data_IF_326842424959
#
_entry.id   IF_326842424959
#
_cell.length_a   1.000
_cell.length_b   1.000
_cell.length_c   1.000
_cell.angle_alpha   90.00
_cell.angle_beta   90.00
_cell.angle_gamma   90.00
#
_symmetry.space_group_name_H-M   'P 1'
#
loop_
_entity.id
_entity.type
_entity.pdbx_description
1 polymer ?
#
# COMPACT_ATOMS: atom_id res chain seq x y z
N UNK A 1 31.38 -22.49 16.26
CA UNK A 1 30.06 -23.03 15.60
C UNK A 1 30.03 -22.37 14.03
N UNK A 2 30.81 -23.30 12.92
CA UNK A 2 31.19 -23.22 11.46
C UNK A 2 29.65 -23.57 10.94
N UNK A 3 29.36 -22.95 10.36
CA UNK A 3 27.60 -23.94 9.46
C UNK A 3 26.90 -23.36 9.82
N UNK A 4 26.61 -23.43 11.31
CA UNK A 4 25.29 -23.66 12.11
C UNK A 4 24.61 -22.04 11.79
N UNK A 5 22.91 -21.81 11.35
CA UNK A 5 22.32 -21.50 11.43
C UNK A 5 22.18 -20.30 12.56
N UNK A 6 21.95 -19.15 12.72
CA UNK A 6 22.11 -18.69 13.96
C UNK A 6 20.47 -18.59 15.21
N UNK A 7 19.41 -19.80 14.61
CA UNK A 7 18.18 -19.59 14.45
C UNK A 7 18.22 -19.81 16.24
N UNK A 8 18.32 -20.33 17.06
CA UNK A 8 18.24 -20.57 18.23
C UNK A 8 19.47 -20.59 19.00
N UNK A 9 19.74 -20.35 20.56
CA UNK A 9 20.96 -19.83 21.42
C UNK A 9 21.49 -21.22 21.67
N UNK A 10 20.47 -22.21 21.63
CA UNK A 10 20.65 -23.73 22.02
C UNK A 10 20.93 -24.49 20.84
N UNK A 11 21.24 -24.27 19.84
CA UNK A 11 22.00 -25.17 18.73
C UNK A 11 23.62 -24.70 18.42
N UNK A 12 24.11 -23.42 19.86
CA UNK A 12 25.62 -23.21 19.47
C UNK A 12 26.18 -23.82 20.57
N UNK A 13 26.49 -24.89 20.63
CA UNK A 13 27.17 -25.57 21.38
C UNK A 13 28.76 -25.17 21.98
N UNK A 14 29.35 -24.44 21.31
CA UNK A 14 30.99 -23.82 21.28
C UNK A 14 30.20 -22.59 22.21
N UNK A 15 29.54 -21.78 21.55
CA UNK A 15 29.28 -20.63 22.56
C UNK A 15 28.54 -21.06 24.09
N UNK A 16 27.53 -22.11 24.14
CA UNK A 16 26.96 -22.27 25.43
C UNK A 16 28.48 -23.15 26.40
N UNK A 17 29.56 -23.57 25.39
CA UNK A 17 30.69 -24.13 26.19
C UNK A 17 31.72 -23.16 26.67
N UNK A 18 31.82 -21.85 25.75
CA UNK A 18 32.39 -20.51 26.33
C UNK A 18 31.36 -19.93 28.02
N UNK A 19 30.25 -19.72 27.92
CA UNK A 19 29.42 -19.12 28.69
C UNK A 19 29.71 -20.13 29.74
N UNK A 20 30.10 -21.55 29.91
CA UNK A 20 30.21 -22.55 30.94
C UNK A 20 31.43 -22.10 31.21
N UNK A 21 32.46 -21.40 30.67
CA UNK A 21 34.28 -21.50 30.75
C UNK A 21 33.92 -20.56 31.94
N UNK A 22 33.02 -19.50 31.45
CA UNK A 22 32.68 -18.05 31.79
C UNK A 22 32.83 -18.58 33.08
N UNK A 23 31.60 -18.78 33.63
CA UNK A 23 31.15 -19.29 35.44
C UNK A 23 32.01 -19.96 35.76
N UNK A 24 32.62 -20.77 35.49
CA UNK A 24 33.58 -21.41 36.02
C UNK A 24 35.11 -20.38 36.28
N UNK A 25 35.39 -19.52 36.05
CA UNK A 25 36.24 -18.10 35.85
C UNK A 25 37.41 -18.70 35.57
N UNK A 26 37.55 -18.90 34.41
CA UNK A 26 38.28 -19.60 32.99
C UNK A 26 38.50 -18.96 31.96
N UNK A 27 38.01 -17.99 31.74
CA UNK A 27 38.03 -16.81 30.73
C UNK A 27 37.97 -15.35 31.42
N UNK A 28 38.71 -14.99 31.50
CA UNK A 28 38.75 -12.98 31.69
C UNK A 28 37.87 -12.16 30.70
N UNK A 29 38.35 -12.21 29.37
CA UNK A 29 37.99 -11.24 28.82
C UNK A 29 37.53 -12.45 27.34
N UNK A 30 36.66 -11.79 26.51
CA UNK A 30 35.78 -12.41 25.21
C UNK A 30 36.26 -11.10 24.32
N UNK A 31 36.94 -11.63 23.48
CA UNK A 31 37.21 -10.78 22.33
C UNK A 31 36.32 -11.11 21.31
N UNK A 32 35.36 -10.64 20.40
CA UNK A 32 34.38 -10.81 19.41
C UNK A 32 34.53 -9.99 18.56
N UNK A 33 34.38 -9.79 17.00
CA UNK A 33 34.53 -9.14 15.80
C UNK A 33 33.38 -7.70 15.70
N UNK A 34 32.02 -8.06 16.13
CA UNK A 34 30.66 -7.75 16.35
C UNK A 34 29.48 -7.75 17.26
N UNK A 35 28.71 -7.26 17.72
CA UNK A 35 27.98 -7.33 18.36
C UNK A 35 27.40 -9.14 17.71
N UNK A 36 26.38 -8.59 16.34
CA UNK A 36 25.59 -9.55 15.72
C UNK A 36 26.86 -10.76 15.40
N UNK A 37 27.86 -10.91 15.47
CA UNK A 37 28.00 -12.27 15.85
C UNK A 37 28.14 -12.72 17.24
N UNK A 38 27.99 -12.06 17.98
CA UNK A 38 28.06 -12.31 19.47
C UNK A 38 26.61 -13.12 19.90
N UNK A 39 25.72 -12.25 18.91
CA UNK A 39 24.29 -12.74 19.95
C UNK A 39 23.41 -12.31 18.13
N UNK A 40 22.67 -13.57 18.39
CA UNK A 40 21.85 -13.18 17.19
C UNK A 40 20.30 -11.58 16.98
N UNK A 41 20.60 -11.40 18.56
CA UNK A 41 19.41 -9.75 18.11
C UNK A 41 20.23 -8.95 19.88
N UNK A 42 19.68 -8.15 19.46
CA UNK A 42 20.59 -6.74 20.33
C UNK A 42 19.94 -7.76 21.95
N UNK A 43 18.74 -7.75 22.26
CA UNK A 43 18.11 -8.50 23.77
C UNK A 43 18.91 -9.51 24.20
N UNK A 44 20.03 -10.47 23.19
CA UNK A 44 20.00 -11.72 24.09
C UNK A 44 21.97 -10.97 23.89
N UNK A 45 22.28 -10.20 23.20
CA UNK A 45 23.56 -9.43 23.45
C UNK A 45 23.87 -9.18 25.06
N UNK A 46 22.71 -8.07 25.11
CA UNK A 46 22.89 -7.22 26.47
C UNK A 46 22.19 -8.52 27.20
N UNK A 47 21.42 -9.17 27.69
CA UNK A 47 21.73 -10.07 28.02
C UNK A 47 23.07 -10.96 28.52
N UNK A 48 23.75 -11.45 27.64
CA UNK A 48 25.05 -12.48 27.70
C UNK A 48 25.96 -11.27 28.78
N UNK A 49 26.09 -10.38 28.15
CA UNK A 49 26.91 -9.30 28.78
C UNK A 49 26.61 -8.53 29.64
N UNK A 50 25.53 -8.26 30.27
CA UNK A 50 24.76 -7.69 31.42
C UNK A 50 25.57 -9.25 32.73
N UNK A 51 25.06 -10.74 31.90
CA UNK A 51 25.41 -11.89 32.69
C UNK A 51 27.42 -11.86 33.53
N UNK A 52 27.83 -11.59 31.72
CA UNK A 52 29.18 -11.42 31.68
C UNK A 52 29.77 -10.64 33.07
N UNK A 53 29.70 -9.43 32.73
CA UNK A 53 30.26 -8.16 33.56
C UNK A 53 29.85 -8.19 35.19
N UNK A 54 28.36 -9.33 35.12
CA UNK A 54 28.57 -9.52 36.81
C UNK A 54 29.30 -10.66 37.11
N UNK A 55 29.98 -11.52 36.67
CA UNK A 55 31.09 -12.16 36.64
C UNK A 55 32.40 -11.29 36.90
N UNK A 56 32.18 -10.43 36.38
CA UNK A 56 33.78 -9.64 36.29
C UNK A 56 34.61 -9.99 34.89
N UNK A 57 33.59 -10.41 33.79
CA UNK A 57 34.31 -10.96 32.45
C UNK A 57 33.48 -9.66 31.48
N UNK A 58 34.75 -9.26 30.81
CA UNK A 58 34.32 -8.17 29.86
C UNK A 58 34.22 -8.86 28.56
N UNK A 59 33.16 -8.21 27.55
CA UNK A 59 33.45 -8.55 25.95
C UNK A 59 33.91 -7.34 25.44
N UNK A 60 34.97 -7.41 24.55
CA UNK A 60 35.23 -6.46 23.54
C UNK A 60 34.56 -6.64 22.18
N UNK A 61 34.11 -5.78 21.62
CA UNK A 61 33.26 -5.78 20.48
C UNK A 61 34.61 -4.85 19.02
N UNK A 62 35.44 -5.29 18.61
CA UNK A 62 36.51 -5.01 18.04
C UNK A 62 35.68 -3.86 16.66
N UNK A 63 34.83 -4.39 15.76
CA UNK A 63 34.37 -3.68 15.05
C UNK A 63 33.24 -2.21 15.58
N UNK A 64 32.67 -2.75 16.66
CA UNK A 64 31.97 -1.79 17.10
C UNK A 64 32.54 -0.79 18.31
N UNK A 65 33.72 -1.14 18.23
CA UNK A 65 34.80 -0.38 19.37
C UNK A 65 34.17 -0.19 21.17
N UNK A 66 33.39 -1.53 21.35
CA UNK A 66 32.21 -1.25 22.77
C UNK A 66 33.47 -2.26 23.96
N UNK A 67 33.53 -1.86 24.63
CA UNK A 67 34.36 -2.82 25.84
C UNK A 67 33.47 -2.78 26.97
N UNK A 68 32.83 -3.95 27.31
CA UNK A 68 31.68 -3.80 28.63
C UNK A 68 31.53 -3.39 29.55
N UNK A 69 32.94 -3.69 30.31
CA UNK A 69 33.84 -3.41 31.44
C UNK A 69 33.67 -1.42 31.72
N UNK A 70 34.61 -1.23 30.10
CA UNK A 70 34.54 0.49 30.33
C UNK A 70 33.28 1.07 30.37
N UNK A 71 31.97 0.18 30.17
CA UNK A 71 30.74 1.23 30.35
C UNK A 71 30.11 1.14 30.80
N UNK A 72 29.23 2.29 31.04
CA UNK A 72 28.02 2.27 31.99
C UNK A 72 26.63 1.33 31.63
N UNK A 73 26.26 0.63 32.37
CA UNK A 73 25.16 -0.37 31.77
C UNK A 73 24.07 0.31 30.33
N UNK A 74 23.92 2.19 31.25
CA UNK A 74 22.71 2.63 30.53
C UNK A 74 23.05 3.44 29.32
N UNK A 75 24.57 3.06 29.28
CA UNK A 75 25.37 3.55 27.88
C UNK A 75 25.35 2.38 27.06
N UNK A 76 25.83 1.77 27.72
CA UNK A 76 25.29 -0.36 26.66
C UNK A 76 24.09 -0.36 26.17
N UNK A 77 23.14 -0.11 26.72
CA UNK A 77 21.70 -0.24 26.46
C UNK A 77 21.66 0.18 24.97
N UNK A 78 22.18 2.18 25.13
CA UNK A 78 21.98 3.25 24.47
C UNK A 78 22.35 2.73 23.07
N UNK A 79 23.83 1.97 24.03
CA UNK A 79 24.35 1.39 21.99
C UNK A 79 24.14 0.53 21.20
N UNK A 80 23.81 -0.37 21.90
CA UNK A 80 23.21 -1.90 21.49
C UNK A 80 21.80 -1.39 21.15
N UNK A 81 21.26 -0.57 21.56
CA UNK A 81 19.66 0.00 20.81
C UNK A 81 19.64 0.77 19.80
N UNK A 82 21.01 1.56 19.19
CA UNK A 82 21.49 2.48 18.02
C UNK A 82 22.16 1.01 17.21
N UNK A 83 22.45 0.20 17.35
CA UNK A 83 22.74 -0.51 16.57
C UNK A 83 21.73 -1.54 15.84
N UNK A 84 20.93 -2.03 16.99
CA UNK A 84 19.62 -2.72 16.46
C UNK A 84 18.74 -1.71 15.58
N UNK A 85 19.18 -0.32 15.49
CA UNK A 85 17.80 0.28 14.94
C UNK A 85 18.27 0.36 13.38
N UNK A 86 20.24 0.28 13.39
CA UNK A 86 20.64 0.67 12.18
C UNK A 86 20.84 -0.49 11.52
N UNK A 87 21.12 -2.25 11.66
CA UNK A 87 21.02 -3.14 11.45
C UNK A 87 19.10 -2.95 10.52
N UNK A 88 17.98 -2.64 11.33
CA UNK A 88 17.11 -2.84 10.92
C UNK A 88 16.83 -2.06 9.71
N UNK A 89 17.36 -0.81 9.45
CA UNK A 89 17.17 0.17 8.73
C UNK A 89 18.06 -0.73 7.37
N UNK A 90 19.15 -1.12 7.75
CA UNK A 90 20.16 -1.32 6.96
C UNK A 90 19.47 -2.79 5.84
N UNK A 91 18.47 -3.27 6.74
CA UNK A 91 17.90 -4.69 5.97
C UNK A 91 16.80 -4.61 5.11
N UNK A 92 16.11 -3.20 5.61
CA UNK A 92 14.58 -2.41 4.99
C UNK A 92 15.37 -1.95 3.97
N UNK A 93 16.83 -1.08 3.38
CA UNK A 93 16.92 -0.66 2.28
C UNK A 93 17.29 -1.99 1.07
N UNK A 94 18.06 -3.12 1.70
CA UNK A 94 18.74 -3.86 1.44
C UNK A 94 17.34 -4.83 0.48
N UNK A 95 16.56 -4.30 1.14
CA UNK A 95 15.14 -5.40 0.72
C UNK A 95 14.48 -4.90 -0.02
N UNK A 96 14.69 -3.01 -0.31
CA UNK A 96 14.13 -2.38 -1.00
C UNK A 96 14.70 -2.17 -2.37
N UNK A 97 16.01 -2.23 -2.18
CA UNK A 97 16.94 -2.44 -2.87
C UNK A 97 16.83 -3.74 -3.93
N UNK A 98 16.77 -4.56 -3.51
CA UNK A 98 16.26 -6.07 -3.84
C UNK A 98 15.14 -5.76 -4.36
N UNK A 99 13.68 -5.32 -4.54
CA UNK A 99 12.37 -5.23 -5.12
C UNK A 99 12.58 -4.36 -5.95
N UNK A 100 13.64 -2.96 -6.32
CA UNK A 100 13.19 -2.19 -6.99
C UNK A 100 14.44 -2.85 -8.37
N UNK A 101 15.28 -3.83 -8.03
CA UNK A 101 16.10 -4.20 -8.95
C UNK A 101 14.66 -5.47 -9.65
N UNK A 102 14.43 -5.94 -8.98
CA UNK A 102 13.35 -7.41 -9.78
C UNK A 102 12.51 -6.10 -10.22
N UNK A 103 11.77 -5.32 -10.28
CA UNK A 103 10.83 -4.26 -10.86
C UNK A 103 11.59 -3.92 -12.15
N UNK A 104 13.07 -3.42 -11.99
CA UNK A 104 13.50 -3.12 -13.44
C UNK A 104 13.84 -4.20 -14.52
N UNK A 105 14.25 -5.28 -13.96
CA UNK A 105 14.26 -6.43 -14.54
C UNK A 105 13.02 -7.33 -14.86
N UNK A 106 11.68 -6.63 -14.63
CA UNK A 106 10.28 -7.04 -14.80
C UNK A 106 9.89 -8.78 -14.48
N UNK A 107 10.99 -8.90 -12.95
CA UNK A 107 10.64 -10.35 -12.78
C UNK A 107 9.78 -9.93 -10.99
N UNK A 108 9.56 -8.89 -10.87
CA UNK A 108 8.57 -8.43 -9.70
C UNK A 108 7.36 -8.75 -9.85
N UNK A 109 6.85 -9.86 -9.32
CA UNK A 109 5.11 -10.27 -9.35
C UNK A 109 4.66 -9.94 -8.39
N UNK A 110 3.64 -8.86 -8.20
CA UNK A 110 2.25 -8.07 -7.67
C UNK A 110 1.58 -9.55 -6.47
N UNK A 111 1.59 -10.23 -5.21
CA UNK A 111 0.44 -10.79 -4.61
C UNK A 111 -0.99 -10.93 -5.23
N UNK A 112 -1.26 -9.65 -5.53
CA UNK A 112 -2.47 -9.30 -6.29
C UNK A 112 -3.05 -9.58 -8.09
N UNK A 113 -2.83 -11.17 -8.05
CA UNK A 113 -3.64 -10.59 -9.75
C UNK A 113 -4.98 -9.83 -10.05
N UNK A 114 -4.63 -9.55 -11.70
CA UNK A 114 -5.81 -8.84 -11.83
C UNK A 114 -6.98 -9.72 -12.00
N UNK A 115 -8.16 -9.34 -12.32
CA UNK A 115 -9.44 -10.01 -12.75
C UNK A 115 -9.25 -10.02 -14.18
N UNK A 116 -9.38 -11.73 -14.56
CA UNK A 116 -8.84 -12.37 -15.47
C UNK A 116 -7.58 -13.17 -15.36
N UNK A 117 -6.92 -13.45 -14.52
CA UNK A 117 -5.79 -13.55 -14.39
C UNK A 117 -5.63 -14.23 -12.80
N UNK A 118 -5.13 -15.48 -12.62
CA UNK A 118 -4.71 -16.50 -11.07
C UNK A 118 -3.02 -15.86 -11.15
N UNK A 119 -2.63 -16.34 -9.77
CA UNK A 119 -1.03 -16.45 -9.38
C UNK A 119 -0.93 -17.30 -9.50
N UNK A 120 0.00 -18.43 -10.17
CA UNK A 120 0.55 -20.13 -10.42
C UNK A 120 1.68 -19.48 -10.15
N UNK A 121 2.19 -20.40 -9.26
CA UNK A 121 4.05 -20.67 -8.96
C UNK A 121 4.62 -19.52 -9.22
N UNK A 122 4.13 -18.03 -8.64
CA UNK A 122 4.74 -16.89 -9.26
C UNK A 122 4.73 -16.25 -10.40
N UNK A 123 3.16 -17.06 -11.18
CA UNK A 123 3.55 -16.63 -12.34
C UNK A 123 1.94 -15.92 -12.98
N UNK A 124 1.44 -15.01 -13.63
CA UNK A 124 0.69 -14.45 -13.99
C UNK A 124 -0.44 -15.31 -14.80
N UNK A 125 -0.88 -16.17 -14.80
CA UNK A 125 -1.95 -17.55 -15.57
C UNK A 125 -3.14 -16.64 -16.40
N UNK A 126 -3.69 -16.94 -17.00
CA UNK A 126 -5.11 -16.37 -17.51
C UNK A 126 -6.15 -17.79 -17.19
N UNK A 127 -7.06 -16.88 -16.21
CA UNK A 127 -8.08 -17.54 -15.89
C UNK A 127 -9.76 -17.56 -17.16
N UNK A 128 -9.98 -18.33 -17.60
CA UNK A 128 -10.64 -18.22 -18.72
C UNK A 128 -12.16 -17.67 -18.34
N UNK A 129 -12.52 -18.36 -17.02
CA UNK A 129 -13.94 -17.73 -16.91
C UNK A 129 -14.37 -15.98 -16.80
N UNK A 130 -12.74 -15.83 -15.76
CA UNK A 130 -12.82 -13.90 -15.82
C UNK A 130 -12.31 -13.09 -17.21
N UNK A 131 -11.51 -14.14 -17.75
CA UNK A 131 -10.81 -13.71 -19.09
C UNK A 131 -12.00 -13.01 -19.93
N UNK A 132 -13.00 -13.93 -20.19
CA UNK A 132 -14.15 -13.56 -21.29
C UNK A 132 -14.80 -12.65 -20.79
N UNK A 133 -15.06 -11.76 -19.43
CA UNK A 133 -16.26 -10.72 -19.22
C UNK A 133 -14.99 -9.87 -19.57
N UNK A 134 -13.21 -9.33 -19.11
CA UNK A 134 -12.30 -8.37 -19.57
C UNK A 134 -12.82 -8.54 -20.64
N UNK A 135 -12.61 -9.26 -21.53
CA UNK A 135 -12.52 -8.97 -23.57
C UNK A 135 -14.09 -8.76 -24.15
N UNK A 136 -15.42 -9.01 -22.88
CA UNK A 136 -16.36 -8.79 -23.54
C UNK A 136 -16.75 -7.19 -22.89
N UNK A 137 -15.99 -6.62 -21.97
CA UNK A 137 -15.45 -5.39 -21.09
C UNK A 137 -14.90 -4.08 -22.50
N UNK A 138 -13.61 -4.53 -22.49
CA UNK A 138 -13.29 -4.29 -23.94
C UNK A 138 -14.05 -3.81 -24.95
N UNK A 139 -14.59 -4.97 -25.63
CA UNK A 139 -15.75 -5.06 -27.00
C UNK A 139 -16.50 -4.07 -26.82
N UNK A 140 -17.50 -3.95 -25.50
CA UNK A 140 -18.70 -3.56 -25.22
C UNK A 140 -18.11 -2.04 -25.08
N UNK A 141 -17.18 -1.29 -24.74
CA UNK A 141 -16.41 -0.18 -24.46
C UNK A 141 -16.21 0.61 -26.05
N UNK A 142 -15.52 -0.57 -27.12
CA UNK A 142 -15.32 0.50 -28.33
C UNK A 142 -16.33 -0.18 -28.97
N UNK A 143 -17.66 -0.35 -28.93
CA UNK A 143 -18.86 -0.44 -29.02
C UNK A 143 -19.60 1.12 -28.82
N UNK A 144 -19.12 1.27 -28.01
CA UNK A 144 -19.68 2.83 -27.48
C UNK A 144 -20.47 2.95 -26.20
N UNK A 145 -20.31 1.80 -25.69
CA UNK A 145 -21.15 1.91 -24.18
C UNK A 145 -20.61 2.70 -22.88
N UNK A 146 -21.12 3.49 -22.30
CA UNK A 146 -20.11 4.19 -21.04
C UNK A 146 -19.56 3.10 -20.00
N UNK A 147 -19.13 3.59 -19.43
CA UNK A 147 -18.13 2.80 -18.01
C UNK A 147 -19.07 2.72 -17.07
N UNK A 148 -20.20 3.58 -16.88
CA UNK A 148 -21.20 3.32 -16.13
C UNK A 148 -22.52 2.48 -16.77
N UNK A 149 -23.25 2.28 -17.79
CA UNK A 149 -23.71 1.54 -18.68
C UNK A 149 -23.11 0.01 -18.22
N UNK A 150 -21.72 -0.22 -18.89
CA UNK A 150 -20.93 -1.79 -18.51
C UNK A 150 -20.87 -2.25 -17.14
N UNK A 151 -21.11 -1.31 -16.27
CA UNK A 151 -20.92 -1.88 -15.11
C UNK A 151 -21.99 -1.83 -14.06
N UNK A 152 -23.35 -1.61 -14.55
CA UNK A 152 -24.36 -1.74 -14.60
C UNK A 152 -25.41 -2.74 -15.20
N UNK A 153 -24.41 -3.00 -16.18
CA UNK A 153 -24.95 -4.19 -17.09
C UNK A 153 -24.36 -5.84 -16.42
N UNK A 154 -22.86 -5.56 -16.10
CA UNK A 154 -22.26 -6.65 -15.44
C UNK A 154 -22.81 -7.13 -14.20
N UNK A 155 -23.47 -6.15 -13.13
CA UNK A 155 -24.44 -6.18 -11.62
C UNK A 155 -25.51 -6.75 -12.22
N UNK A 156 -26.23 -6.70 -13.16
CA UNK A 156 -27.90 -7.13 -13.43
C UNK A 156 -27.53 -8.21 -14.00
N UNK A 157 -26.45 -8.86 -14.46
CA UNK A 157 -26.07 -10.19 -15.07
C UNK A 157 -25.33 -11.25 -13.98
N UNK A 158 -25.53 -10.33 -12.64
CA UNK A 158 -24.91 -11.19 -11.18
C UNK A 158 -23.69 -11.49 -11.93
N UNK A 159 -22.36 -11.21 -12.23
CA UNK A 159 -21.75 -11.27 -12.82
C UNK A 159 -20.34 -11.63 -11.39
N UNK A 160 -20.26 -12.21 -11.20
CA UNK A 160 -18.83 -12.55 -9.92
C UNK A 160 -17.59 -11.47 -9.83
N UNK A 161 -17.64 -10.71 -9.25
CA UNK A 161 -15.89 -9.70 -9.16
C UNK A 161 -15.21 -11.17 -8.37
N UNK A 162 -13.82 -10.45 -8.23
CA UNK A 162 -12.95 -10.91 -7.74
C UNK A 162 -12.74 -11.09 -6.39
N UNK A 163 -13.54 -10.66 -5.56
CA UNK A 163 -13.81 -10.52 -4.19
C UNK A 163 -15.44 -11.21 -3.74
N UNK A 164 -15.98 -12.12 -4.96
CA UNK A 164 -17.31 -12.80 -4.78
C UNK A 164 -18.65 -11.97 -4.96
N UNK A 165 -18.15 -10.49 -4.73
CA UNK A 165 -19.27 -9.79 -4.84
C UNK A 165 -19.69 -9.34 -6.23
N UNK A 166 -21.07 -9.12 -6.46
CA UNK A 166 -21.97 -9.08 -7.83
C UNK A 166 -21.90 -7.62 -8.33
N UNK A 167 -21.71 -7.08 -7.18
CA UNK A 167 -21.59 -5.64 -7.51
C UNK A 167 -20.36 -4.82 -8.49
N UNK A 168 -20.86 -4.01 -8.96
CA UNK A 168 -19.42 -4.24 -10.40
C UNK A 168 -19.57 -2.74 -9.80
N UNK A 169 -18.46 -1.66 -9.78
CA UNK A 169 -18.40 -0.45 -9.88
C UNK A 169 -18.21 0.66 -10.78
N UNK A 170 -18.18 1.65 -11.87
CA UNK A 170 -17.84 2.33 -12.60
C UNK A 170 -16.13 2.75 -12.14
N UNK A 171 -15.35 2.76 -11.31
CA UNK A 171 -13.92 2.89 -10.78
C UNK A 171 -13.73 1.27 -11.17
N UNK A 172 -13.85 0.15 -10.68
CA UNK A 172 -13.61 -1.22 -11.54
C UNK A 172 -13.35 -1.39 -12.93
N UNK A 173 -14.62 -1.35 -13.35
CA UNK A 173 -14.60 -1.29 -14.95
C UNK A 173 -12.97 -0.16 -15.69
N UNK A 174 -13.38 1.25 -14.86
CA UNK A 174 -12.42 1.95 -15.20
C UNK A 174 -10.64 1.14 -15.28
N UNK A 175 -10.94 0.80 -14.20
CA UNK A 175 -9.39 -0.14 -13.76
C UNK A 175 -9.04 -1.30 -14.62
N UNK A 176 -10.02 -1.75 -15.17
CA UNK A 176 -9.87 -2.68 -16.15
C UNK A 176 -9.41 -2.29 -17.42
N UNK A 177 -9.95 -1.46 -18.04
CA UNK A 177 -9.81 -0.35 -19.04
C UNK A 177 -8.40 0.08 -19.02
N UNK A 178 -7.84 0.63 -18.11
CA UNK A 178 -6.73 1.28 -18.15
C UNK A 178 -5.39 0.51 -17.28
N UNK A 179 -5.64 -1.14 -17.49
CA UNK A 179 -4.50 -1.62 -16.56
C UNK A 179 -3.30 -2.54 -17.81
N UNK A 180 -2.70 -1.80 -18.10
CA UNK A 180 -1.50 -2.66 -18.76
C UNK A 180 -1.51 -4.20 -18.99
N UNK A 181 -1.32 -4.74 -17.54
CA UNK A 181 -1.48 -6.16 -17.40
C UNK A 181 -2.05 -6.98 -18.57
N UNK A 182 -3.23 -6.32 -19.17
CA UNK A 182 -3.93 -7.36 -19.88
C UNK A 182 -3.26 -7.29 -21.25
N UNK A 183 -1.70 -6.97 -21.56
CA UNK A 183 -1.31 -6.54 -23.16
C UNK A 183 0.00 -7.79 -22.42
N UNK A 184 -0.02 -7.96 -21.24
CA UNK A 184 1.39 -8.59 -20.88
C UNK A 184 2.48 -7.86 -20.26
N UNK A 185 1.91 -6.67 -20.43
CA UNK A 185 3.29 -5.52 -19.60
C UNK A 185 2.85 -5.55 -18.69
N UNK A 186 3.41 -4.67 -17.54
CA UNK A 186 3.77 -4.56 -16.31
C UNK A 186 4.50 -2.98 -15.73
N UNK A 187 3.50 -1.56 -15.15
CA UNK A 187 3.87 -1.11 -14.40
C UNK A 187 4.39 -0.79 -12.91
N UNK A 188 5.57 -0.61 -12.84
CA UNK A 188 5.37 -0.82 -11.19
C UNK A 188 5.45 0.82 -10.39
N UNK A 189 5.58 1.08 -8.99
CA UNK A 189 5.62 1.70 -8.46
C UNK A 189 4.47 3.26 -8.94
N UNK A 190 3.66 2.49 -9.10
CA UNK A 190 1.77 3.15 -9.47
C UNK A 190 1.59 3.95 -8.65
N UNK A 191 2.26 4.09 -7.22
CA UNK A 191 1.34 4.32 -5.62
C UNK A 191 3.16 4.68 -5.18
N UNK A 192 3.12 5.45 -4.09
CA UNK A 192 4.24 5.79 -3.26
C UNK A 192 3.67 5.84 -2.38
N UNK A 193 4.29 5.25 -0.52
CA UNK A 193 4.17 5.51 1.07
C UNK A 193 4.64 6.22 1.27
N UNK A 194 4.09 7.14 2.06
CA UNK A 194 4.19 8.99 2.67
C UNK A 194 5.04 8.06 4.08
N UNK A 195 6.41 9.09 4.02
CA UNK A 195 6.84 8.50 5.37
C UNK A 195 6.61 8.61 6.74
N UNK A 196 5.18 9.61 6.56
CA UNK A 196 4.94 9.90 8.02
C UNK A 196 4.11 9.21 8.38
N UNK A 197 3.72 8.73 9.92
CA UNK A 197 2.88 8.03 10.36
C UNK A 197 1.44 9.22 10.71
N UNK A 198 0.35 8.31 10.24
CA UNK A 198 -0.29 7.23 9.55
C UNK A 198 0.34 6.75 8.49
N UNK A 199 0.94 6.36 8.30
CA UNK A 199 1.12 5.87 6.60
C UNK A 199 0.31 5.55 5.47
N UNK A 200 -0.01 6.61 4.85
CA UNK A 200 -1.22 6.78 3.70
C UNK A 200 -0.05 6.11 2.48
N UNK A 201 -1.02 5.63 1.52
CA UNK A 201 -0.86 5.62 0.08
C UNK A 201 -1.06 6.67 -0.41
N UNK A 202 -0.58 7.11 -1.39
CA UNK A 202 -1.00 7.77 -2.22
C UNK A 202 -0.59 7.61 -3.74
N UNK A 203 -0.93 8.35 -4.77
CA UNK A 203 -0.51 8.10 -6.24
C UNK A 203 0.73 8.95 -6.42
N UNK A 204 1.82 7.87 -6.90
CA UNK A 204 3.07 8.15 -7.61
C UNK A 204 2.90 9.36 -8.37
N UNK A 205 3.45 10.52 -8.40
CA UNK A 205 3.29 11.61 -9.29
C UNK A 205 4.47 12.20 -10.01
N UNK A 206 5.34 11.33 -9.92
CA UNK A 206 6.85 11.57 -9.82
C UNK A 206 7.94 11.51 -8.46
N UNK A 207 7.33 10.70 -7.34
CA UNK A 207 7.95 11.40 -5.82
C UNK A 207 9.09 10.14 -6.15
N UNK A 208 8.90 8.70 -7.02
CA UNK A 208 9.37 7.80 -6.78
C UNK A 208 9.52 7.19 -8.24
N UNK A 209 10.81 6.64 -8.32
CA UNK A 209 10.74 6.14 -9.83
C UNK A 209 10.27 5.06 -10.61
N UNK A 210 9.26 5.47 -11.75
CA UNK A 210 8.58 4.06 -12.35
C UNK A 210 8.81 3.34 -13.13
N UNK A 211 8.99 1.74 -13.03
CA UNK A 211 9.03 1.14 -13.97
C UNK A 211 8.46 0.10 -14.51
N UNK A 212 8.49 -0.03 -15.99
CA UNK A 212 7.69 -0.36 -17.32
C UNK A 212 8.27 -1.27 -18.11
N UNK A 213 7.93 -2.80 -17.01
CA UNK A 213 8.28 -3.98 -17.96
C UNK A 213 7.51 -4.49 -19.28
N UNK A 214 8.22 -5.30 -20.19
CA UNK A 214 7.20 -5.47 -21.14
C UNK A 214 7.36 -7.18 -21.46
N UNK A 215 6.33 -7.59 -21.42
CA UNK A 215 6.28 -9.13 -21.41
C UNK A 215 6.35 -9.89 -20.63
N UNK A 216 5.49 -9.45 -19.47
CA UNK A 216 6.30 -10.30 -18.51
C UNK A 216 5.29 -11.61 -18.21
N UNK A 217 3.93 -11.38 -19.16
CA UNK A 217 3.33 -12.81 -18.68
C UNK A 217 2.41 -12.72 -20.22
N UNK A 218 1.62 -13.43 -20.08
CA UNK A 218 0.57 -14.24 -21.11
C UNK A 218 -0.42 -13.10 -21.52
N UNK A 219 -0.44 -12.11 -22.49
CA UNK A 219 -1.64 -11.10 -22.48
C UNK A 219 -2.75 -12.01 -22.69
N UNK A 220 -3.65 -11.13 -22.01
CA UNK A 220 -5.11 -11.52 -22.56
C UNK A 220 -5.54 -10.71 -23.65
N UNK A 221 -5.59 -9.56 -24.15
CA UNK A 221 -5.57 -9.06 -25.12
C UNK A 221 -4.84 -8.41 -26.04
N UNK A 222 -4.94 -8.37 -26.74
CA UNK A 222 -3.97 -8.11 -28.26
C UNK A 222 -3.79 -6.53 -27.77
N UNK A 223 -3.04 -6.09 -28.01
CA UNK A 223 -1.74 -4.86 -27.89
C UNK A 223 -2.40 -3.76 -29.04
N UNK A 224 -2.82 -4.15 -30.22
CA UNK A 224 -3.53 -2.52 -30.68
C UNK A 224 -5.21 -2.55 -29.76
N UNK A 225 -5.95 -3.45 -30.03
CA UNK A 225 -7.39 -3.18 -29.28
C UNK A 225 -6.94 -2.58 -27.83
N UNK A 226 -6.13 -2.80 -26.95
CA UNK A 226 -5.74 -1.98 -25.89
C UNK A 226 -5.50 -0.59 -26.25
N UNK A 227 -4.44 -0.42 -27.17
CA UNK A 227 -4.61 0.98 -27.44
C UNK A 227 -5.36 1.72 -28.07
N UNK A 228 -6.40 1.33 -28.83
CA UNK A 228 -7.60 1.80 -29.65
C UNK A 228 -8.34 2.25 -28.27
N UNK A 229 -8.23 1.59 -27.20
CA UNK A 229 -9.50 1.90 -25.99
C UNK A 229 -8.81 2.83 -25.25
N UNK A 230 -7.57 2.94 -25.27
CA UNK A 230 -6.41 4.04 -24.37
C UNK A 230 -6.51 5.40 -24.82
N UNK A 231 -6.79 5.60 -26.13
CA UNK A 231 -6.97 6.32 -27.23
C UNK A 231 -8.58 6.71 -27.02
N UNK A 232 -9.86 6.38 -27.21
CA UNK A 232 -10.84 6.51 -26.79
C UNK A 232 -11.21 7.24 -25.08
N UNK A 233 -10.60 6.43 -24.35
CA UNK A 233 -10.16 7.06 -22.96
C UNK A 233 -10.09 7.92 -22.71
N UNK A 234 -9.06 8.30 -23.40
CA UNK A 234 -8.10 10.01 -23.56
C UNK A 234 -9.07 11.16 -24.22
N UNK A 235 -9.72 10.60 -25.34
CA UNK A 235 -10.58 11.32 -26.18
C UNK A 235 -11.58 11.45 -24.85
N UNK A 236 -12.23 11.10 -24.93
CA UNK A 236 -13.48 11.21 -23.82
C UNK A 236 -13.13 12.20 -22.25
N UNK A 237 -12.28 11.92 -21.71
CA UNK A 237 -11.50 12.63 -20.97
C UNK A 237 -11.26 13.91 -20.84
N UNK A 238 -10.60 14.26 -22.17
CA UNK A 238 -10.32 15.59 -22.46
C UNK A 238 -11.62 16.29 -23.06
N UNK A 239 -12.82 15.86 -23.54
CA UNK A 239 -14.20 16.56 -23.76
C UNK A 239 -14.82 16.87 -22.13
N UNK A 240 -14.23 16.00 -21.36
CA UNK A 240 -15.21 16.10 -19.90
C UNK A 240 -14.56 17.20 -19.16
N UNK A 241 -12.97 17.44 -19.52
CA UNK A 241 -12.16 18.47 -18.69
C UNK A 241 -12.38 19.95 -19.23
N UNK A 242 -13.52 19.77 -18.49
CA UNK A 242 -13.93 21.64 -18.43
C UNK A 242 -12.91 22.06 -17.17
N UNK A 243 -12.29 23.44 -17.98
CA UNK A 243 -10.98 23.96 -17.18
C UNK A 243 -11.32 24.40 -15.72
N UNK A 244 -12.43 24.31 -15.25
CA UNK A 244 -12.87 25.18 -14.30
C UNK A 244 -12.65 24.48 -13.42
N UNK A 245 -11.72 24.93 -12.56
CA UNK A 245 -11.40 23.97 -11.39
C UNK A 245 -12.69 24.14 -10.10
N UNK A 246 -12.81 22.74 -9.57
CA UNK A 246 -14.19 22.92 -8.86
C UNK A 246 -14.16 23.80 -8.05
N UNK A 247 -15.46 24.62 -8.03
CA UNK A 247 -15.56 25.99 -7.16
C UNK A 247 -15.97 25.34 -5.98
N UNK A 248 -15.31 25.37 -5.01
CA UNK A 248 -15.25 25.30 -3.43
C UNK A 248 -16.02 26.45 -2.82
N UNK A 249 -17.46 25.86 -2.31
CA UNK A 249 -18.15 27.20 -1.96
C UNK A 249 -18.11 26.99 -0.38
N UNK A 250 -18.31 27.73 0.46
CA UNK A 250 -18.15 28.35 2.42
C UNK A 250 -18.84 26.74 2.65
N UNK A 251 -20.05 26.14 2.32
CA UNK A 251 -20.62 25.32 2.84
C UNK A 251 -20.41 23.76 2.31
N UNK A 252 -19.61 23.42 0.93
CA UNK A 252 -19.15 22.49 0.89
C UNK A 252 -18.66 21.73 1.30
N UNK A 253 -19.17 20.37 1.15
CA UNK A 253 -18.80 19.70 2.70
C UNK A 253 -18.66 19.55 4.26
N UNK A 254 -19.73 20.59 4.81
CA UNK A 254 -19.78 20.99 6.00
C UNK A 254 -21.35 20.78 6.53
N UNK A 255 -22.74 20.59 5.24
CA UNK A 255 -23.46 20.45 6.07
C UNK A 255 -23.54 18.46 5.65
N UNK A 256 -24.95 18.43 6.89
CA UNK A 256 -24.60 16.57 6.83
C UNK A 256 -26.75 16.35 6.29
N UNK A 257 -26.62 15.59 6.02
CA UNK A 257 -28.44 15.43 5.99
C UNK A 257 -28.66 14.40 7.30
N UNK A 258 -30.04 15.35 7.83
CA UNK A 258 -30.00 14.63 9.33
C UNK A 258 -30.74 13.05 9.31
N UNK A 259 -31.37 12.94 8.00
CA UNK A 259 -32.04 11.38 7.80
C UNK A 259 -31.08 10.22 7.25
N UNK A 260 -29.98 10.60 6.52
CA UNK A 260 -28.77 9.30 6.19
C UNK A 260 -27.41 9.74 6.27
N UNK A 261 -27.35 10.74 7.00
CA UNK A 261 -25.57 11.53 7.03
C UNK A 261 -24.85 11.53 6.03
N UNK A 262 -25.28 11.42 4.89
CA UNK A 262 -24.80 11.82 3.07
C UNK A 262 -24.57 13.48 3.58
N UNK A 263 -23.05 13.75 2.68
CA UNK A 263 -23.19 15.28 2.41
C UNK A 263 -23.93 15.81 1.54
N UNK A 264 -24.89 17.37 1.64
CA UNK A 264 -25.30 17.65 0.64
C UNK A 264 -24.16 18.68 0.02
N UNK A 265 -24.42 18.40 -1.78
CA UNK A 265 -23.91 19.07 -3.23
C UNK A 265 -24.71 20.53 -3.11
N UNK A 266 -24.01 21.29 -3.71
CA UNK A 266 -24.98 22.20 -4.50
C UNK A 266 -24.98 22.26 -6.22
N UNK A 267 -26.41 22.53 -6.15
CA UNK A 267 -26.89 21.94 -7.31
C UNK A 267 -27.22 23.42 -8.16
N UNK A 268 -27.17 23.60 -9.00
CA UNK A 268 -28.16 24.97 -10.13
C UNK A 268 -28.54 24.38 -10.94
N UNK A 269 -29.83 24.61 -11.03
CA UNK A 269 -30.72 24.34 -12.44
C UNK A 269 -31.93 25.29 -12.27
N UNK A 270 -31.70 25.70 -13.77
CA UNK A 270 -32.33 27.10 -14.30
C UNK A 270 -31.58 28.62 -13.31
N UNK A 271 -30.72 28.85 -13.39
CA UNK A 271 -30.50 30.00 -12.50
C UNK A 271 -30.61 29.60 -11.03
N UNK A 272 -31.81 28.71 -10.58
CA UNK A 272 -31.85 28.56 -8.82
C UNK A 272 -31.00 27.80 -8.01
N UNK A 273 -30.00 28.12 -7.30
CA UNK A 273 -28.96 27.33 -6.52
C UNK A 273 -29.95 26.82 -5.51
N UNK A 274 -29.61 25.47 -5.03
CA UNK A 274 -30.59 24.22 -4.40
C UNK A 274 -29.17 23.78 -4.12
N UNK A 275 -28.98 23.16 -2.75
CA UNK A 275 -28.23 21.94 -1.65
C UNK A 275 -29.51 20.67 -1.44
N UNK A 276 -28.85 19.98 -1.75
CA UNK A 276 -29.02 18.17 -2.10
C UNK A 276 -28.57 17.65 -1.52
N UNK A 277 -29.20 16.43 -0.76
CA UNK A 277 -28.33 15.07 -0.07
C UNK A 277 -27.87 14.29 -1.18
N UNK A 278 -26.52 13.59 -0.92
CA UNK A 278 -26.08 13.21 -2.19
C UNK A 278 -26.71 11.87 -2.33
N UNK A 279 -27.20 11.06 -1.52
CA UNK A 279 -27.93 9.85 -2.05
C UNK A 279 -29.46 9.93 -2.19
N UNK A 280 -30.08 11.26 -2.00
CA UNK A 280 -31.06 11.39 -2.56
C UNK A 280 -30.97 12.05 -4.36
N UNK A 281 -29.73 12.37 -4.13
CA UNK A 281 -29.62 12.78 -6.03
C UNK A 281 -29.42 11.49 -6.50
N UNK A 282 -28.62 10.17 -6.24
CA UNK A 282 -28.04 8.98 -6.64
C UNK A 282 -29.70 8.49 -7.09
N UNK A 283 -30.33 8.20 -5.84
CA UNK A 283 -31.13 7.35 -5.78
C UNK A 283 -32.39 8.57 -4.76
N UNK A 284 -34.00 8.56 -5.43
CA UNK A 284 -34.76 9.34 -4.68
C UNK A 284 -35.61 8.79 -3.44
N UNK A 285 -35.51 7.13 -3.71
CA UNK A 285 -36.08 6.14 -2.43
C UNK A 285 -34.94 6.27 -1.46
N UNK A 286 -33.56 6.25 -1.89
CA UNK A 286 -32.80 6.23 -1.18
C UNK A 286 -32.82 6.89 0.37
N UNK A 287 -33.16 8.05 -0.32
CA UNK A 287 -33.21 9.08 1.41
C UNK A 287 -34.20 10.04 0.99
N UNK A 288 -35.26 10.57 1.85
CA UNK A 288 -36.60 11.31 1.91
C UNK A 288 -36.18 12.97 2.28
N UNK A 289 -34.87 13.24 2.38
CA UNK A 289 -34.24 14.66 2.25
C UNK A 289 -35.01 15.84 1.48
N UNK A 290 -35.38 16.56 1.93
CA UNK A 290 -35.89 17.47 0.57
C UNK A 290 -34.83 18.49 0.17
N UNK A 291 -34.65 19.37 -0.87
CA UNK A 291 -33.94 20.73 -1.44
C UNK A 291 -34.40 21.65 -0.78
N UNK A 292 -32.98 22.23 -0.69
CA UNK A 292 -32.80 23.27 0.21
C UNK A 292 -32.52 24.46 -0.08
N UNK A 293 -32.80 25.88 -0.82
CA UNK A 293 -32.43 26.69 -1.15
C UNK A 293 -31.07 27.44 -0.50
N UNK A 294 -30.09 28.26 -1.23
CA UNK A 294 -28.97 28.45 -0.23
C UNK A 294 -29.53 29.32 0.86
N UNK A 295 -30.11 30.21 0.34
CA UNK A 295 -30.61 31.24 0.98
C UNK A 295 -31.15 31.13 2.39
N UNK A 296 -32.18 29.78 2.24
CA UNK A 296 -33.15 29.08 3.62
C UNK A 296 -32.06 28.82 4.61
N UNK A 297 -30.44 28.07 3.80
CA UNK A 297 -29.76 27.69 4.60
C UNK A 297 -28.83 28.68 5.34
N UNK A 298 -28.73 29.50 4.33
CA UNK A 298 -27.94 30.65 5.43
C UNK A 298 -28.98 31.78 6.22
N UNK A 299 -30.13 31.59 6.41
CA UNK A 299 -31.05 31.95 7.28
C UNK A 299 -31.24 31.44 8.53
N UNK A 300 -30.91 29.83 8.29
CA UNK A 300 -30.85 29.32 9.47
C UNK A 300 -29.75 29.03 10.20
N UNK A 301 -28.32 29.14 9.37
CA UNK A 301 -27.12 29.10 9.84
C UNK A 301 -26.84 30.63 11.23
N UNK A 302 -27.43 31.90 10.46
CA UNK A 302 -27.60 33.11 11.02
C UNK A 302 -28.43 32.94 12.24
N UNK A 303 -29.48 32.60 12.28
CA UNK A 303 -30.60 32.33 13.26
C UNK A 303 -29.64 31.02 14.78
N UNK A 304 -29.12 30.27 14.24
CA UNK A 304 -28.42 29.81 15.32
C UNK A 304 -27.50 30.73 15.60
N UNK A 305 -26.55 31.34 15.29
CA UNK A 305 -25.15 32.30 15.40
C UNK A 305 -25.73 33.16 16.37
N UNK A 306 -27.08 33.78 16.42
CA UNK A 306 -27.32 34.87 16.88
C UNK A 306 -28.32 34.51 18.44
N UNK A 307 -28.46 32.79 18.76
CA UNK A 307 -28.83 32.35 20.09
C UNK A 307 -27.86 32.43 20.72
#
# INVERSE_FOLDING_TARGET
DEGLSGMKADNRPEFQRMLRMCELRQIDLILTKSVSRFARNVKEALNYTRKLKLLGIGVQFEEDGINTLAMADEMLLNTFAAIAQEESKSISQHQRLSIVKRMELGEYIDSNAPYGYRLINKTLSVYEPEAIIVRWIYQSYLNGWSISEIAKDLSVRDVPTKCGKSTWTSTRVSYILSNERYIGDCKYQKTCREAVVPFRQSKNRGQEDMFYAKETHAPLLDKQLFYQVQELLEKKKKQHCTEIPPRQYPLTSRIRCSECGSFYHRKVRSGVIKWVCSKHAADTNACNSSYYSEERIYDGIITMINK
#
